data_IF_370884284844
#
_entry.id   IF_370884284844
#
_cell.length_a   1.000
_cell.length_b   1.000
_cell.length_c   1.000
_cell.angle_alpha   90.00
_cell.angle_beta   90.00
_cell.angle_gamma   90.00
#
_symmetry.space_group_name_H-M   'P 1'
#
loop_
_entity.id
_entity.type
_entity.pdbx_description
1 polymer ?
#
# COMPACT_ATOMS: atom_id res chain seq x y z
N UNK A 1 26.17 -7.87 20.82
CA UNK A 1 26.81 -8.26 19.87
C UNK A 1 26.32 -9.21 18.81
N UNK A 2 26.66 -8.88 17.29
CA UNK A 2 25.43 -10.36 16.58
C UNK A 2 26.01 -11.51 16.58
N UNK A 3 25.31 -12.55 17.23
CA UNK A 3 25.81 -14.29 17.15
C UNK A 3 26.31 -14.71 15.59
N UNK A 4 27.56 -15.37 15.75
CA UNK A 4 27.84 -16.06 14.42
C UNK A 4 27.09 -16.58 13.75
N UNK A 5 26.41 -17.45 14.01
CA UNK A 5 25.07 -18.57 13.85
C UNK A 5 24.03 -17.39 12.88
N UNK A 6 23.60 -16.71 13.64
CA UNK A 6 22.26 -15.25 13.24
C UNK A 6 22.69 -15.01 11.97
N UNK A 7 24.04 -14.09 12.27
CA UNK A 7 24.76 -13.66 10.99
C UNK A 7 25.12 -14.33 9.52
N UNK A 8 25.05 -15.42 10.18
CA UNK A 8 25.42 -16.77 9.04
C UNK A 8 24.65 -17.10 8.42
N UNK A 9 23.45 -17.35 8.77
CA UNK A 9 21.76 -17.40 8.65
C UNK A 9 21.34 -16.31 7.74
N UNK A 10 21.44 -15.24 8.25
CA UNK A 10 21.07 -14.02 7.58
C UNK A 10 21.75 -13.60 5.91
N UNK A 11 23.31 -13.98 6.34
CA UNK A 11 23.92 -13.38 5.12
C UNK A 11 23.88 -15.41 4.11
N UNK A 12 23.47 -16.33 4.47
CA UNK A 12 23.42 -17.47 3.18
C UNK A 12 21.97 -16.79 2.61
N UNK A 13 20.49 -16.56 3.49
CA UNK A 13 19.81 -16.03 2.62
C UNK A 13 19.58 -14.80 1.86
N UNK A 14 20.66 -13.78 1.83
CA UNK A 14 20.78 -12.87 1.29
C UNK A 14 21.45 -13.15 0.02
N UNK A 15 22.07 -14.08 0.04
CA UNK A 15 23.20 -14.42 -1.27
C UNK A 15 21.71 -15.20 -1.96
N UNK A 16 21.05 -16.30 -1.39
CA UNK A 16 19.84 -17.00 -2.32
C UNK A 16 19.26 -15.85 -2.76
N UNK A 17 19.06 -15.03 -2.09
CA UNK A 17 18.19 -13.49 -3.16
C UNK A 17 18.80 -12.90 -3.62
N UNK A 18 19.94 -12.71 -3.64
CA UNK A 18 20.86 -12.17 -4.62
C UNK A 18 20.52 -13.11 -6.21
N UNK A 19 21.19 -13.91 -6.21
CA UNK A 19 20.96 -15.47 -7.01
C UNK A 19 19.67 -15.48 -7.43
N UNK A 20 18.51 -15.57 -6.71
CA UNK A 20 17.16 -15.05 -7.52
C UNK A 20 16.63 -13.38 -8.25
N UNK A 21 17.39 -12.44 -7.79
CA UNK A 21 17.25 -10.91 -8.40
C UNK A 21 18.00 -10.77 -9.63
N UNK A 22 19.28 -11.74 -9.59
CA UNK A 22 19.96 -11.68 -10.72
C UNK A 22 19.58 -12.64 -11.40
N UNK A 23 18.28 -13.67 -11.91
CA UNK A 23 17.66 -14.49 -12.95
C UNK A 23 16.83 -13.59 -13.92
N UNK A 24 17.03 -13.82 -15.45
CA UNK A 24 16.90 -13.12 -16.34
C UNK A 24 15.39 -13.04 -16.38
N UNK A 25 14.48 -13.75 -16.05
CA UNK A 25 12.71 -13.49 -16.01
C UNK A 25 12.69 -12.49 -15.49
N UNK A 26 13.46 -11.85 -14.20
CA UNK A 26 13.78 -10.81 -13.13
C UNK A 26 13.46 -9.57 -13.98
N UNK A 27 14.28 -8.93 -15.27
CA UNK A 27 14.90 -8.04 -15.75
C UNK A 27 13.03 -8.21 -17.09
N UNK A 28 12.78 -9.08 -17.51
CA UNK A 28 11.76 -9.45 -17.95
C UNK A 28 10.72 -9.30 -17.09
N UNK A 29 9.98 -9.64 -15.99
CA UNK A 29 9.04 -8.88 -15.00
C UNK A 29 9.47 -7.40 -14.56
N UNK A 30 10.41 -7.10 -14.54
CA UNK A 30 10.70 -5.29 -14.54
C UNK A 30 10.25 -4.51 -15.61
N UNK A 31 10.51 -5.08 -16.78
CA UNK A 31 10.28 -4.96 -18.16
C UNK A 31 8.27 -4.66 -18.20
N UNK A 32 7.84 -5.49 -17.75
CA UNK A 32 6.44 -5.53 -17.86
C UNK A 32 5.78 -4.77 -16.85
N UNK A 33 6.68 -4.23 -15.77
CA UNK A 33 5.70 -3.81 -14.89
C UNK A 33 5.70 -2.04 -15.19
N UNK A 34 7.00 -1.41 -15.62
CA UNK A 34 7.37 -0.25 -16.31
C UNK A 34 6.14 -0.24 -17.73
N UNK A 35 6.47 -0.84 -18.42
CA UNK A 35 5.26 -1.18 -19.83
C UNK A 35 3.78 -0.99 -18.94
N UNK A 36 3.38 -1.60 -17.95
CA UNK A 36 2.32 -1.82 -17.79
C UNK A 36 1.61 -0.35 -17.03
N UNK A 37 2.81 0.13 -16.35
CA UNK A 37 2.55 1.55 -15.35
C UNK A 37 2.78 3.07 -15.98
N UNK A 38 3.56 2.22 -17.52
CA UNK A 38 3.30 3.77 -18.19
C UNK A 38 2.62 3.61 -19.25
N UNK A 39 1.33 2.49 -18.98
CA UNK A 39 -0.03 2.35 -20.20
C UNK A 39 0.52 2.14 -21.11
N UNK A 40 1.65 1.24 -21.62
CA UNK A 40 1.91 0.74 -22.71
C UNK A 40 1.92 -0.64 -23.15
N UNK A 41 1.26 -1.50 -22.46
CA UNK A 41 1.07 -2.69 -22.82
C UNK A 41 -0.53 -3.25 -22.49
N UNK A 42 -1.27 -4.14 -23.30
CA UNK A 42 -2.06 -4.49 -22.50
C UNK A 42 -1.79 -6.30 -22.14
N UNK A 43 -0.51 -6.50 -21.79
CA UNK A 43 -0.31 -7.65 -21.28
C UNK A 43 -0.37 -7.80 -19.75
N UNK A 44 -1.15 -8.34 -19.05
CA UNK A 44 -1.58 -8.57 -17.88
C UNK A 44 -0.27 -8.84 -16.79
N UNK A 45 -0.86 -8.13 -15.49
CA UNK A 45 0.30 -8.33 -14.34
C UNK A 45 -0.45 -9.41 -13.36
N UNK A 46 0.44 -10.64 -13.12
CA UNK A 46 -0.14 -11.18 -11.92
C UNK A 46 0.90 -10.63 -10.97
N UNK A 47 0.03 -10.22 -10.02
CA UNK A 47 0.23 -10.25 -8.44
C UNK A 47 -0.42 -10.73 -7.08
N UNK A 48 0.41 -11.58 -6.83
CA UNK A 48 -0.13 -12.14 -5.52
C UNK A 48 0.41 -11.73 -4.12
N UNK A 49 -0.28 -10.76 -3.40
CA UNK A 49 0.07 -10.42 -1.96
C UNK A 49 -0.91 -11.05 -1.18
N UNK A 50 -0.44 -12.55 -0.31
CA UNK A 50 -0.74 -12.99 0.55
C UNK A 50 -1.21 -12.55 2.07
N UNK A 51 -0.76 -11.38 2.26
CA UNK A 51 -1.26 -10.12 3.09
C UNK A 51 -1.08 -11.10 4.42
N UNK A 52 -2.13 -11.21 5.12
CA UNK A 52 -1.77 -11.83 6.92
C UNK A 52 -1.93 -13.13 6.78
N UNK A 53 -1.72 -13.73 5.52
CA UNK A 53 -1.59 -15.16 4.97
C UNK A 53 0.37 -15.50 4.97
N UNK A 54 1.35 -14.05 5.18
CA UNK A 54 2.20 -14.35 5.33
C UNK A 54 2.61 -15.28 6.86
N UNK A 55 1.84 -15.39 7.47
CA UNK A 55 2.27 -15.86 9.17
C UNK A 55 2.10 -17.23 8.84
N UNK A 56 1.44 -17.97 7.52
CA UNK A 56 1.44 -18.93 7.55
C UNK A 56 2.27 -20.00 6.28
N UNK A 57 2.97 -18.62 5.80
CA UNK A 57 3.86 -18.96 4.74
C UNK A 57 5.37 -18.77 4.92
N UNK A 58 5.83 -18.08 6.08
CA UNK A 58 6.77 -17.77 6.89
C UNK A 58 6.07 -18.19 8.08
N UNK A 59 6.23 -19.10 9.17
CA UNK A 59 5.85 -18.91 10.44
C UNK A 59 7.20 -18.63 11.43
N UNK A 60 6.75 -17.80 11.92
CA UNK A 60 7.97 -16.82 13.26
C UNK A 60 8.80 -18.49 14.08
N UNK A 61 7.94 -19.10 14.20
CA UNK A 61 8.58 -20.07 14.75
C UNK A 61 9.74 -21.18 13.77
N UNK A 62 9.67 -20.96 13.20
CA UNK A 62 11.04 -21.23 11.87
C UNK A 62 12.13 -20.39 12.20
N UNK A 63 11.58 -19.37 12.49
CA UNK A 63 12.88 -17.98 12.10
C UNK A 63 13.85 -18.37 13.27
N UNK A 64 15.12 -18.45 12.90
CA UNK A 64 16.79 -18.48 14.04
C UNK A 64 17.51 -17.88 14.85
N UNK A 65 17.16 -16.86 14.15
CA UNK A 65 17.38 -15.52 14.95
C UNK A 65 16.50 -15.12 16.21
N UNK A 66 17.07 -14.92 17.51
CA UNK A 66 16.65 -14.52 18.47
C UNK A 66 16.53 -12.96 18.80
N UNK A 67 17.31 -12.42 18.27
CA UNK A 67 17.51 -10.81 18.21
C UNK A 67 16.24 -10.14 17.65
N UNK A 68 15.67 -9.45 17.74
CA UNK A 68 14.73 -8.82 17.32
C UNK A 68 14.57 -8.50 15.88
N UNK A 69 15.83 -7.34 15.94
CA UNK A 69 15.77 -6.80 14.60
C UNK A 69 16.45 -7.88 13.69
N UNK A 70 17.45 -9.27 13.55
CA UNK A 70 17.32 -9.89 13.06
C UNK A 70 16.64 -10.85 12.42
N UNK A 71 16.10 -10.85 13.48
CA UNK A 71 14.59 -11.90 13.17
C UNK A 71 13.64 -11.39 12.14
N UNK A 72 13.61 -10.08 12.56
CA UNK A 72 12.64 -9.58 10.82
C UNK A 72 13.39 -9.26 9.84
N UNK A 73 14.86 -9.14 9.66
CA UNK A 73 15.60 -9.35 8.65
C UNK A 73 15.51 -10.55 8.39
N UNK A 74 15.58 -11.88 9.31
CA UNK A 74 15.67 -13.39 8.51
C UNK A 74 13.95 -13.24 7.71
N UNK A 75 13.08 -13.08 8.30
CA UNK A 75 11.73 -13.35 7.81
C UNK A 75 11.42 -12.41 6.69
N UNK A 76 11.88 -12.02 6.38
CA UNK A 76 11.84 -10.43 5.43
C UNK A 76 12.40 -11.33 3.85
N UNK A 77 14.22 -11.71 4.39
CA UNK A 77 15.09 -12.08 3.09
C UNK A 77 13.81 -13.79 2.90
N UNK A 78 13.29 -14.09 3.77
CA UNK A 78 12.42 -15.60 4.03
C UNK A 78 11.31 -15.56 2.52
N UNK A 79 10.71 -14.07 3.35
CA UNK A 79 9.12 -13.71 2.33
C UNK A 79 9.33 -13.48 1.07
N UNK A 80 10.54 -12.73 0.97
CA UNK A 80 10.89 -12.37 -0.52
C UNK A 80 11.33 -13.50 -1.51
N UNK A 81 12.30 -15.09 -0.84
CA UNK A 81 12.68 -15.73 -1.23
C UNK A 81 10.85 -16.72 -1.34
N UNK A 82 10.35 -16.51 -0.61
CA UNK A 82 8.88 -17.69 -0.93
C UNK A 82 8.32 -16.89 -1.50
N UNK A 83 8.31 -15.78 -2.35
CA UNK A 83 7.87 -15.07 -3.40
C UNK A 83 8.36 -15.21 -4.42
N UNK A 84 9.70 -15.17 -4.60
CA UNK A 84 9.99 -15.96 -6.05
C UNK A 84 10.20 -17.20 -6.46
N UNK A 85 10.09 -17.92 -5.10
CA UNK A 85 10.83 -19.72 -5.81
C UNK A 85 9.17 -20.27 -5.32
N UNK A 86 8.18 -19.90 -4.84
CA UNK A 86 6.59 -20.40 -4.48
C UNK A 86 5.75 -19.87 -5.30
N UNK A 87 5.45 -18.74 -4.74
CA UNK A 87 4.33 -17.84 -5.38
C UNK A 87 4.42 -17.65 -6.76
N UNK A 88 5.46 -16.82 -6.99
CA UNK A 88 6.23 -17.06 -8.51
C UNK A 88 5.38 -15.83 -9.11
N UNK A 89 5.21 -15.05 -8.95
CA UNK A 89 4.26 -14.21 -9.76
C UNK A 89 4.85 -13.04 -10.54
N UNK A 90 4.29 -12.53 -10.73
CA UNK A 90 5.36 -10.87 -11.94
C UNK A 90 6.14 -10.12 -11.42
N UNK A 91 5.90 -10.24 -9.68
CA UNK A 91 7.06 -9.25 -8.82
C UNK A 91 8.19 -10.12 -8.68
N UNK A 92 9.16 -8.82 -9.48
CA UNK A 92 10.84 -8.86 -9.82
C UNK A 92 11.36 -9.25 -8.41
N UNK A 93 12.07 -10.12 -8.07
CA UNK A 93 13.24 -9.96 -6.64
C UNK A 93 14.16 -9.59 -7.38
N UNK A 94 14.36 -8.10 -5.94
CA UNK A 94 15.11 -7.15 -6.20
C UNK A 94 16.70 -7.40 -5.73
N UNK A 95 17.61 -6.68 -6.17
CA UNK A 95 18.75 -6.46 -5.20
C UNK A 95 19.00 -5.87 -4.46
N UNK A 96 17.91 -4.78 -4.29
CA UNK A 96 17.85 -3.60 -3.83
C UNK A 96 17.22 -3.72 -2.38
N UNK A 97 17.66 -3.45 -1.26
CA UNK A 97 17.54 -3.39 0.51
C UNK A 97 16.89 -2.25 0.78
N UNK A 98 15.85 -2.18 1.65
CA UNK A 98 15.75 -0.46 1.95
C UNK A 98 15.69 -0.45 3.59
N UNK A 99 16.74 -0.10 4.01
CA UNK A 99 16.92 0.61 5.11
C UNK A 99 15.72 1.73 5.82
N UNK A 100 14.67 1.69 5.89
CA UNK A 100 13.89 2.63 6.18
C UNK A 100 14.35 3.21 7.84
N UNK A 101 14.17 4.92 7.70
CA UNK A 101 14.31 5.56 8.45
C UNK A 101 13.85 5.57 9.39
N UNK A 102 13.70 5.66 10.80
CA UNK A 102 12.92 5.58 11.92
C UNK A 102 12.13 7.21 12.19
N UNK A 103 10.58 6.77 11.59
CA UNK A 103 9.96 7.87 11.09
C UNK A 103 8.67 7.91 12.23
N UNK A 104 8.06 8.88 13.02
CA UNK A 104 6.68 8.58 12.90
C UNK A 104 6.12 10.37 13.47
N UNK A 105 4.77 10.11 14.12
CA UNK A 105 4.09 11.39 14.16
C UNK A 105 3.51 11.47 15.66
N UNK A 106 3.30 12.70 15.62
CA UNK A 106 2.29 12.81 17.04
C UNK A 106 1.15 12.26 16.97
N UNK A 107 0.33 12.32 15.56
CA UNK A 107 -1.14 11.64 15.30
C UNK A 107 -2.11 13.20 15.53
N UNK A 108 -3.25 12.82 15.25
CA UNK A 108 -4.11 14.04 15.19
C UNK A 108 -4.87 13.87 16.81
N UNK A 109 -4.92 15.46 17.14
CA UNK A 109 -5.56 15.39 18.49
C UNK A 109 -6.79 16.75 18.86
N UNK A 110 -7.44 17.11 20.00
CA UNK A 110 -8.07 18.09 19.92
C UNK A 110 -7.40 19.12 21.02
N UNK A 111 -7.49 20.31 21.05
CA UNK A 111 -7.01 21.03 21.95
C UNK A 111 -7.29 20.90 23.71
N UNK A 112 -6.42 20.89 24.67
CA UNK A 112 -7.05 20.60 26.12
C UNK A 112 -7.71 18.88 25.85
N UNK A 113 -7.38 17.81 25.32
CA UNK A 113 -7.40 16.45 25.31
C UNK A 113 -5.86 15.74 25.22
N UNK A 114 -5.52 15.08 25.90
CA UNK A 114 -4.45 14.47 26.15
C UNK A 114 -4.84 13.81 24.52
N UNK A 115 -3.68 13.70 23.71
CA UNK A 115 -3.56 13.03 22.63
C UNK A 115 -3.60 11.56 23.00
N UNK A 116 -4.68 10.87 22.49
CA UNK A 116 -4.58 9.38 22.16
C UNK A 116 -3.65 8.58 21.16
N UNK A 117 -2.91 8.17 21.87
CA UNK A 117 -1.37 7.10 20.73
C UNK A 117 -2.19 6.55 19.97
N UNK A 118 -3.75 6.44 19.80
CA UNK A 118 -4.67 5.61 18.49
C UNK A 118 -4.14 5.95 17.12
N UNK A 119 -3.80 7.25 17.28
CA UNK A 119 -3.39 8.20 15.57
C UNK A 119 -1.89 8.19 15.68
N UNK A 120 -1.09 7.73 16.39
CA UNK A 120 0.29 7.91 16.44
C UNK A 120 0.42 6.17 14.97
N UNK A 121 1.48 6.91 14.02
CA UNK A 121 1.20 5.90 13.33
C UNK A 121 2.41 4.86 13.72
N UNK A 122 2.50 4.55 14.46
CA UNK A 122 3.28 3.62 15.08
C UNK A 122 3.69 2.49 14.06
N UNK A 123 3.17 2.26 13.08
CA UNK A 123 3.36 1.54 11.81
C UNK A 123 4.44 1.82 11.03
N UNK A 124 4.92 3.17 11.40
CA UNK A 124 6.02 3.80 10.18
C UNK A 124 7.31 3.19 11.12
N UNK A 125 7.56 2.33 11.80
CA UNK A 125 8.61 2.12 12.73
C UNK A 125 8.93 0.37 11.82
N UNK A 126 8.78 -0.12 10.52
CA UNK A 126 8.59 -0.94 9.80
C UNK A 126 10.39 -0.64 9.37
N UNK A 127 11.59 -1.42 8.87
CA UNK A 127 11.97 -1.87 7.95
C UNK A 127 11.65 -2.35 7.20
N UNK A 128 10.88 -2.20 6.21
CA UNK A 128 9.91 -3.02 5.21
C UNK A 128 10.53 -3.05 3.60
N UNK A 129 10.81 -4.03 3.45
CA UNK A 129 11.15 -3.81 1.83
C UNK A 129 9.99 -3.39 1.13
N UNK A 130 10.03 -3.10 0.19
CA UNK A 130 9.59 -2.39 -1.01
C UNK A 130 8.12 -3.23 -1.51
N UNK A 131 8.87 -4.61 -1.88
CA UNK A 131 7.99 -5.81 -2.37
C UNK A 131 7.22 -6.48 -1.44
N UNK A 132 6.97 -6.37 -0.16
CA UNK A 132 5.85 -7.04 0.83
C UNK A 132 5.15 -5.50 1.54
N UNK A 133 3.85 -5.70 1.53
CA UNK A 133 2.82 -4.76 2.07
C UNK A 133 3.58 -4.16 3.45
N UNK A 134 3.92 -3.03 3.97
CA UNK A 134 4.34 -2.66 5.07
C UNK A 134 3.77 -3.42 6.01
N UNK A 135 2.74 -3.69 6.59
CA UNK A 135 1.29 -3.70 7.40
C UNK A 135 1.17 -5.26 7.50
N UNK A 136 1.99 -6.31 6.98
CA UNK A 136 2.28 -7.75 6.99
C UNK A 136 3.84 -7.90 7.43
N UNK A 137 3.68 -8.13 8.66
CA UNK A 137 4.96 -8.66 9.38
C UNK A 137 4.91 -9.42 10.44
N UNK A 138 5.73 -10.44 10.83
CA UNK A 138 5.73 -11.34 12.35
C UNK A 138 5.10 -10.09 13.62
N UNK A 139 4.25 -10.42 14.16
CA UNK A 139 3.93 -9.63 15.25
C UNK A 139 2.48 -8.57 15.08
N UNK A 140 2.48 -8.35 13.76
CA UNK A 140 1.15 -7.75 14.02
C UNK A 140 -0.04 -8.43 14.20
N UNK A 141 -0.57 -7.79 14.93
CA UNK A 141 -2.13 -8.35 15.74
C UNK A 141 -2.89 -7.79 15.43
N UNK A 142 -3.97 -7.80 14.02
CA UNK A 142 -4.78 -7.69 13.58
C UNK A 142 -6.01 -7.53 15.14
N UNK A 143 -6.24 -8.71 15.65
CA UNK A 143 -7.45 -8.33 16.86
C UNK A 143 -6.85 -7.42 17.64
N UNK A 144 -5.79 -6.59 17.97
CA UNK A 144 -5.25 -5.60 18.95
C UNK A 144 -5.79 -4.35 18.15
N UNK A 145 -5.93 -4.31 16.98
CA UNK A 145 -6.07 -3.03 16.51
C UNK A 145 -7.92 -2.48 16.62
N UNK A 146 -8.64 -3.79 16.93
CA UNK A 146 -9.96 -3.30 17.42
C UNK A 146 -10.40 -2.89 18.25
N UNK A 147 -9.28 -2.27 19.54
CA UNK A 147 -10.09 -1.53 20.45
C UNK A 147 -11.03 -0.31 20.20
N UNK A 148 -12.12 -0.64 20.97
CA UNK A 148 -12.71 0.47 21.62
C UNK A 148 -12.24 1.86 21.90
N UNK A 149 -12.46 2.56 20.14
CA UNK A 149 -11.83 4.12 20.15
C UNK A 149 -13.47 5.03 20.95
N UNK A 150 -12.54 5.92 21.59
CA UNK A 150 -13.50 6.47 21.87
C UNK A 150 -13.21 7.70 21.16
N UNK A 151 -14.42 8.98 20.27
CA UNK A 151 -14.18 9.71 19.65
C UNK A 151 -13.67 10.56 20.00
N UNK A 152 -12.24 11.62 19.28
CA UNK A 152 -11.90 12.76 19.52
C UNK A 152 -12.80 13.89 19.87
N UNK A 153 -13.88 13.62 18.88
CA UNK A 153 -14.73 14.67 18.89
C UNK A 153 -16.31 14.23 18.81
N UNK A 154 -16.98 14.84 20.15
CA UNK A 154 -18.41 13.78 20.39
C UNK A 154 -19.01 14.69 19.32
N UNK A 155 -20.37 14.25 19.77
CA UNK A 155 -22.17 15.35 19.32
C UNK A 155 -22.00 16.42 19.97
N UNK A 156 -21.75 16.76 21.39
CA UNK A 156 -21.82 17.64 21.72
C UNK A 156 -21.08 18.34 21.21
N UNK A 157 -19.56 18.07 21.06
CA UNK A 157 -18.78 19.14 20.34
C UNK A 157 -19.09 19.63 18.83
N UNK A 158 -19.75 18.82 18.27
CA UNK A 158 -20.32 19.20 17.26
C UNK A 158 -21.15 20.48 17.20
N UNK A 159 -21.33 20.59 18.04
CA UNK A 159 -22.83 21.83 18.30
C UNK A 159 -21.61 23.40 18.76
N UNK A 160 -19.85 23.17 18.84
CA UNK A 160 -19.32 24.39 18.87
C UNK A 160 -19.00 24.45 17.50
N UNK A 161 -19.35 25.38 16.89
CA UNK A 161 -18.68 26.66 15.65
C UNK A 161 -17.49 26.08 15.77
N UNK A 162 -16.70 26.61 16.53
CA UNK A 162 -15.28 26.46 16.73
C UNK A 162 -14.33 25.37 16.58
N UNK A 163 -15.16 23.98 16.74
CA UNK A 163 -14.44 22.30 17.09
C UNK A 163 -13.39 22.32 15.88
N UNK A 164 -13.37 22.32 14.90
CA UNK A 164 -12.51 22.50 13.71
C UNK A 164 -11.30 23.18 14.15
N UNK A 165 -11.41 24.62 14.92
CA UNK A 165 -9.79 25.28 14.76
C UNK A 165 -9.10 24.70 15.84
N UNK A 166 -10.06 23.75 17.10
CA UNK A 166 -9.28 23.38 18.18
C UNK A 166 -8.33 22.05 17.81
N UNK A 167 -8.32 21.40 16.19
CA UNK A 167 -7.94 19.79 15.71
C UNK A 167 -6.26 20.20 15.56
N UNK A 168 -5.04 19.87 16.13
CA UNK A 168 -4.28 19.57 15.89
C UNK A 168 -3.47 18.96 15.13
N UNK A 169 -2.94 19.08 13.75
CA UNK A 169 -2.52 18.50 13.05
C UNK A 169 -1.08 17.70 13.44
N UNK A 170 -0.86 16.67 12.97
CA UNK A 170 0.11 15.92 13.03
C UNK A 170 1.64 16.57 13.20
N UNK A 171 2.88 16.39 14.16
CA UNK A 171 4.24 16.50 13.54
C UNK A 171 4.94 15.35 13.80
N UNK A 172 5.84 15.96 12.70
CA UNK A 172 7.03 14.25 12.09
C UNK A 172 7.57 14.43 13.82
N UNK A 173 8.13 13.46 14.05
CA UNK A 173 9.03 12.86 14.88
C UNK A 173 10.28 11.99 14.05
N UNK A 174 11.42 12.38 13.94
CA UNK A 174 12.59 11.16 13.44
C UNK A 174 13.26 11.07 14.27
N UNK A 175 13.55 9.82 14.32
CA UNK A 175 15.07 9.35 15.47
C UNK A 175 16.24 8.80 14.59
N UNK A 176 16.69 10.41 14.20
CA UNK A 176 18.47 9.89 13.43
C UNK A 176 19.43 9.14 13.82
N UNK A 177 19.63 9.24 15.11
CA UNK A 177 20.72 7.91 16.07
C UNK A 177 20.04 7.06 15.90
N UNK A 178 18.57 6.19 15.89
CA UNK A 178 18.45 4.92 15.79
C UNK A 178 18.34 4.38 14.52
N UNK A 179 17.83 5.50 13.34
CA UNK A 179 18.02 5.35 11.54
C UNK A 179 19.04 4.63 11.79
N UNK A 180 20.54 5.91 11.96
CA UNK A 180 21.61 5.50 11.85
C UNK A 180 22.09 4.34 12.09
N UNK A 181 21.94 3.72 13.55
CA UNK A 181 22.97 2.59 14.23
C UNK A 181 22.00 1.46 13.41
N UNK A 182 20.53 1.39 12.90
CA UNK A 182 20.05 0.72 12.07
C UNK A 182 20.35 0.21 11.09
N UNK A 183 20.28 1.49 10.17
CA UNK A 183 21.78 1.56 8.70
C UNK A 183 22.95 0.76 8.44
N UNK A 184 23.91 1.02 9.88
CA UNK A 184 25.16 0.61 10.06
C UNK A 184 24.88 -1.09 10.25
N UNK A 185 24.14 -1.89 10.53
CA UNK A 185 24.04 -2.81 10.72
C UNK A 185 23.66 -4.02 9.90
N UNK A 186 22.39 -3.00 9.16
CA UNK A 186 21.78 -3.73 7.83
C UNK A 186 23.34 -3.58 6.77
N UNK A 187 23.75 -2.65 6.84
CA UNK A 187 25.28 -2.35 5.89
C UNK A 187 26.01 -3.45 6.24
N UNK A 188 26.47 -3.47 7.58
CA UNK A 188 27.69 -4.79 7.87
C UNK A 188 26.83 -5.95 7.57
N UNK A 189 25.57 -6.16 7.53
CA UNK A 189 24.87 -7.87 7.58
C UNK A 189 24.91 -8.26 6.04
N UNK A 190 24.40 -7.17 5.09
CA UNK A 190 23.91 -7.02 3.66
C UNK A 190 24.55 -6.51 2.56
N UNK A 191 25.33 -5.51 3.06
CA UNK A 191 25.66 -4.16 2.20
C UNK A 191 27.21 -5.15 1.05
N UNK A 192 27.48 -5.83 1.39
CA UNK A 192 28.35 -7.07 0.28
C UNK A 192 27.92 -7.64 -0.89
N UNK A 193 26.74 -8.33 -0.26
CA UNK A 193 25.63 -8.91 -0.83
C UNK A 193 24.51 -8.04 -1.39
N UNK A 194 23.47 -7.52 -0.67
CA UNK A 194 22.67 -6.73 -1.92
C UNK A 194 22.93 -5.28 -1.84
N UNK A 195 21.63 -4.41 -2.15
CA UNK A 195 21.89 -2.84 -2.54
C UNK A 195 21.57 -1.93 -1.76
N UNK A 196 22.21 -2.07 -0.18
CA UNK A 196 21.58 -1.62 1.13
C UNK A 196 21.61 -0.13 0.96
N UNK A 197 19.74 0.83 0.33
CA UNK A 197 19.18 1.77 0.22
C UNK A 197 19.00 2.30 1.99
N UNK A 198 19.48 3.30 2.45
CA UNK A 198 18.82 4.20 3.11
C UNK A 198 17.78 5.38 2.64
N UNK A 199 16.44 4.37 3.32
CA UNK A 199 15.21 4.97 2.65
C UNK A 199 14.78 5.75 3.76
N UNK A 200 13.63 7.01 3.45
CA UNK A 200 12.69 8.13 4.22
C UNK A 200 11.38 7.14 3.31
N UNK A 201 10.11 7.33 4.16
CA UNK A 201 8.72 7.24 3.71
C UNK A 201 8.60 7.17 2.06
N UNK A 202 8.24 5.88 1.44
CA UNK A 202 7.86 5.73 0.13
C UNK A 202 6.51 5.52 0.08
N UNK A 203 5.50 5.62 1.09
CA UNK A 203 3.79 4.86 1.18
C UNK A 203 3.28 6.41 1.28
N UNK A 204 3.16 7.01 0.18
CA UNK A 204 2.20 8.51 0.87
C UNK A 204 0.50 8.27 0.27
N UNK A 205 0.29 8.15 1.62
CA UNK A 205 -1.38 7.69 1.46
C UNK A 205 -2.42 8.58 2.31
N UNK A 206 -3.23 8.87 1.49
CA UNK A 206 -4.50 9.65 2.17
C UNK A 206 -6.03 8.68 2.79
N UNK A 207 -5.60 8.29 3.89
CA UNK A 207 -7.06 7.65 4.02
C UNK A 207 -8.10 8.60 4.57
N UNK A 208 -8.77 8.98 3.95
CA UNK A 208 -9.46 10.29 3.88
C UNK A 208 -10.61 10.38 5.04
N UNK A 209 -11.07 8.86 4.83
CA UNK A 209 -12.66 9.13 5.49
C UNK A 209 -12.05 7.97 6.84
N UNK A 210 -11.09 7.25 6.73
CA UNK A 210 -10.66 6.34 7.82
C UNK A 210 -10.22 7.13 8.70
N UNK A 211 -9.55 8.56 8.74
CA UNK A 211 -9.26 9.73 9.55
C UNK A 211 -10.38 10.02 10.39
N UNK A 212 -11.16 10.97 9.29
CA UNK A 212 -12.69 10.98 9.88
C UNK A 212 -13.21 10.10 10.72
N UNK A 213 -13.43 8.99 10.26
CA UNK A 213 -14.12 8.06 11.12
C UNK A 213 -13.52 7.96 12.50
N UNK A 214 -12.14 8.29 12.74
CA UNK A 214 -11.64 7.42 13.72
C UNK A 214 -11.48 8.88 15.03
N UNK A 215 -11.89 10.22 14.18
CA UNK A 215 -12.11 11.68 14.84
C UNK A 215 -13.36 11.58 15.12
N UNK A 216 -14.19 10.74 14.65
CA UNK A 216 -16.21 11.02 15.26
C UNK A 216 -16.81 9.50 15.33
N UNK A 217 -15.89 8.61 14.78
CA UNK A 217 -16.81 7.52 15.13
C UNK A 217 -17.13 7.28 13.85
N UNK A 218 -17.51 5.90 13.34
CA UNK A 218 -18.24 5.34 11.99
C UNK A 218 -19.35 5.74 11.70
N UNK A 219 -20.39 5.67 13.06
CA UNK A 219 -21.66 5.96 12.77
C UNK A 219 -22.07 7.55 12.68
N UNK A 220 -21.46 8.25 13.21
CA UNK A 220 -21.35 9.39 13.13
C UNK A 220 -20.92 10.08 12.58
N UNK A 221 -19.44 9.97 11.84
CA UNK A 221 -19.40 10.29 10.39
C UNK A 221 -20.70 10.00 9.38
N UNK A 222 -21.01 8.95 9.55
CA UNK A 222 -22.43 9.03 8.17
C UNK A 222 -23.41 10.15 8.82
N UNK A 223 -24.06 10.31 10.04
CA UNK A 223 -24.76 11.16 10.24
C UNK A 223 -24.98 12.53 10.19
N UNK A 224 -23.58 13.03 10.33
CA UNK A 224 -22.50 14.58 10.26
C UNK A 224 -22.77 14.77 8.70
N UNK A 225 -22.79 13.84 7.34
CA UNK A 225 -23.51 14.24 6.18
C UNK A 225 -24.59 14.94 6.39
N UNK A 226 -26.12 14.70 6.79
CA UNK A 226 -27.08 15.15 6.79
C UNK A 226 -26.78 16.17 7.99
N UNK A 227 -26.66 16.16 9.01
CA UNK A 227 -26.91 16.66 10.28
C UNK A 227 -25.73 17.76 10.25
N UNK A 228 -24.90 17.72 10.40
CA UNK A 228 -23.26 18.59 10.35
C UNK A 228 -22.62 18.98 9.17
N UNK A 229 -23.38 18.89 7.55
CA UNK A 229 -22.31 19.06 6.82
C UNK A 229 -21.68 20.58 6.42
N UNK A 230 -21.53 21.53 7.53
CA UNK A 230 -20.69 22.20 7.45
C UNK A 230 -19.50 22.41 8.63
N UNK A 231 -19.72 21.92 9.64
CA UNK A 231 -19.20 21.34 10.65
C UNK A 231 -18.30 20.65 9.67
N UNK A 232 -18.41 19.65 8.84
CA UNK A 232 -17.89 18.20 8.58
C UNK A 232 -16.93 18.75 7.79
N UNK A 233 -17.42 20.10 6.49
CA UNK A 233 -16.41 20.51 5.01
C UNK A 233 -15.54 21.58 6.21
N UNK A 234 -15.61 22.09 7.87
CA UNK A 234 -14.47 22.72 8.24
C UNK A 234 -13.77 21.52 9.10
N UNK A 235 -13.88 20.85 9.10
CA UNK A 235 -13.08 19.67 9.80
C UNK A 235 -11.95 19.15 8.55
N UNK A 236 -12.68 18.76 7.30
CA UNK A 236 -12.27 18.15 6.35
C UNK A 236 -10.98 19.18 5.56
N UNK A 237 -11.39 20.43 5.71
CA UNK A 237 -10.66 21.19 5.30
C UNK A 237 -9.01 21.42 5.87
N UNK A 238 -9.27 21.12 7.68
CA UNK A 238 -8.50 20.98 8.24
C UNK A 238 -7.33 20.18 8.16
N UNK A 239 -8.12 18.88 8.02
CA UNK A 239 -7.26 17.77 7.39
C UNK A 239 -6.70 17.82 6.32
N UNK A 240 -7.16 18.30 5.21
CA UNK A 240 -6.57 18.89 3.92
C UNK A 240 -5.27 19.13 4.39
N UNK A 241 -5.25 20.25 5.25
CA UNK A 241 -4.23 20.84 5.64
C UNK A 241 -3.08 20.52 6.53
N UNK A 242 -3.60 19.28 7.28
CA UNK A 242 -2.61 18.81 8.30
C UNK A 242 -2.20 17.65 7.59
N UNK A 243 -2.15 16.47 6.45
CA UNK A 243 -2.28 15.67 5.58
C UNK A 243 -0.89 16.05 4.56
N UNK A 244 -1.11 17.21 4.01
CA UNK A 244 -0.19 18.51 3.09
C UNK A 244 0.96 18.72 3.95
N UNK A 245 0.61 19.14 5.00
CA UNK A 245 1.64 19.89 5.85
C UNK A 245 2.66 18.52 6.62
N UNK A 246 1.74 17.33 6.72
CA UNK A 246 2.60 16.62 7.19
C UNK A 246 3.50 15.93 6.15
N UNK A 247 3.32 15.67 4.92
CA UNK A 247 4.65 15.01 4.21
C UNK A 247 5.36 16.66 3.72
N UNK A 248 4.43 17.44 3.99
CA UNK A 248 5.53 18.66 3.43
C UNK A 248 7.26 18.64 4.76
N UNK A 249 6.44 18.40 5.98
CA UNK A 249 7.38 18.06 6.96
C UNK A 249 8.55 17.55 7.02
N UNK A 250 8.37 16.49 6.38
CA UNK A 250 8.86 15.09 5.88
C UNK A 250 9.44 15.65 4.25
N UNK A 251 9.43 16.26 3.48
CA UNK A 251 10.22 16.31 2.33
C UNK A 251 11.10 17.37 2.88
N UNK A 252 11.18 18.63 3.67
CA UNK A 252 11.82 19.20 4.07
C UNK A 252 12.96 18.97 4.95
N UNK A 253 12.66 18.21 5.65
CA UNK A 253 13.68 16.98 6.47
C UNK A 253 14.24 16.19 5.83
N UNK A 254 13.92 15.90 4.81
CA UNK A 254 14.79 14.82 3.40
C UNK A 254 14.40 13.46 4.06
N UNK A 255 13.15 13.34 4.96
CA UNK A 255 12.34 11.96 5.23
C UNK A 255 11.82 11.13 3.88
N UNK A 256 11.21 12.03 2.35
CA UNK A 256 10.73 10.67 1.66
C UNK A 256 11.70 10.19 0.64
N UNK A 257 11.53 9.44 0.29
CA UNK A 257 12.25 8.80 -0.58
C UNK A 257 11.16 8.47 -2.25
N UNK A 258 12.16 8.36 -2.97
CA UNK A 258 11.32 8.23 -4.29
C UNK A 258 11.02 6.91 -4.09
N UNK A 259 9.45 6.67 -5.47
CA UNK A 259 9.07 5.19 -4.99
C UNK A 259 8.12 4.90 -6.45
N UNK A 260 8.77 5.23 -7.23
CA UNK A 260 8.61 5.08 -9.28
C UNK A 260 9.62 3.97 -9.20
N UNK A 261 9.96 2.45 -8.56
CA UNK A 261 10.20 0.92 -8.71
C UNK A 261 9.81 0.57 -7.75
N UNK A 262 10.11 -0.32 -7.18
CA UNK A 262 9.96 -1.64 -6.69
C UNK A 262 9.24 -1.52 -4.93
N UNK A 263 8.62 -0.58 -4.62
CA UNK A 263 7.95 0.32 -3.82
C UNK A 263 6.33 0.01 -4.10
N UNK A 264 5.84 -0.29 -3.44
CA UNK A 264 4.34 -0.57 -2.99
C UNK A 264 3.61 0.50 -3.21
N UNK A 265 2.60 1.02 -3.92
CA UNK A 265 2.15 2.15 -4.12
C UNK A 265 0.51 1.67 -4.35
N UNK A 266 -0.61 2.09 -3.78
CA UNK A 266 -1.86 2.11 -3.57
C UNK A 266 -2.48 0.78 -2.93
N UNK A 267 -2.78 -0.25 -3.48
CA UNK A 267 -4.33 -1.03 -2.47
C UNK A 267 -3.66 -2.60 -4.00
N UNK A 268 -1.85 -3.05 -3.48
CA UNK A 268 -1.21 -4.13 -4.16
C UNK A 268 -0.44 -3.82 -5.43
N UNK A 269 -0.22 -2.53 -6.28
CA UNK A 269 0.45 -2.49 -7.18
C UNK A 269 2.00 -1.84 -6.86
N UNK A 270 2.77 -1.84 -7.36
CA UNK A 270 4.16 -1.39 -7.40
C UNK A 270 4.42 -0.23 -8.31
N UNK A 271 5.58 0.74 -7.48
CA UNK A 271 5.90 1.70 -8.49
C UNK A 271 6.12 1.71 -9.43
N UNK A 272 6.70 0.93 -10.52
CA UNK A 272 7.81 0.99 -11.91
C UNK A 272 7.21 1.85 -12.77
N UNK A 273 7.90 2.84 -12.47
CA UNK A 273 7.60 3.72 -13.84
C UNK A 273 8.66 4.72 -14.34
N UNK A 274 8.44 4.97 -16.03
CA UNK A 274 9.43 5.87 -16.48
C UNK A 274 8.66 6.98 -16.66
N UNK A 275 7.37 7.77 -15.92
CA UNK A 275 6.76 8.75 -16.01
C UNK A 275 7.36 9.83 -15.62
N UNK A 276 7.66 9.26 -14.30
CA UNK A 276 8.57 9.98 -12.95
C UNK A 276 9.79 10.27 -13.17
N UNK A 277 10.17 11.44 -12.93
CA UNK A 277 11.56 11.93 -13.35
C UNK A 277 12.42 11.52 -11.60
N UNK A 278 13.69 11.20 -12.04
CA UNK A 278 14.30 11.31 -10.86
C UNK A 278 14.96 12.64 -10.60
N UNK A 279 15.10 13.14 -9.99
CA UNK A 279 16.00 14.67 -9.81
C UNK A 279 16.95 14.49 -9.71
N UNK A 280 17.92 15.36 -10.45
CA UNK A 280 19.33 14.91 -11.12
C UNK A 280 20.18 15.35 -9.68
N UNK A 281 21.22 15.37 -9.94
CA UNK A 281 22.00 15.44 -8.73
C UNK A 281 22.53 16.71 -8.03
N UNK A 282 21.70 16.65 -6.68
CA UNK A 282 22.07 18.40 -6.27
C UNK A 282 21.13 18.95 -6.15
N UNK A 283 20.11 18.50 -6.73
CA UNK A 283 18.69 18.65 -6.54
C UNK A 283 17.73 18.10 -5.66
N UNK A 284 16.35 18.63 -5.27
CA UNK A 284 15.95 18.41 -3.83
C UNK A 284 15.08 17.42 -4.71
N UNK A 285 14.28 16.69 -3.94
CA UNK A 285 13.11 15.45 -3.94
C UNK A 285 11.84 16.90 -3.97
N UNK A 286 11.04 16.35 -5.07
CA UNK A 286 9.58 17.29 -5.10
C UNK A 286 8.38 16.27 -4.85
N UNK A 287 6.98 16.47 -4.31
CA UNK A 287 5.46 16.01 -4.72
C UNK A 287 5.92 15.43 -6.01
N UNK A 288 5.98 16.02 -6.79
CA UNK A 288 6.24 15.79 -8.91
C UNK A 288 7.53 14.96 -8.91
N UNK A 289 7.80 13.99 -7.94
CA UNK A 289 8.94 12.99 -8.02
C UNK A 289 8.47 11.64 -7.38
N UNK A 290 6.84 11.55 -7.38
CA UNK A 290 6.65 10.51 -6.01
C UNK A 290 5.17 10.17 -6.39
N UNK A 291 4.81 8.91 -6.76
CA UNK A 291 3.69 8.79 -6.60
C UNK A 291 2.72 8.91 -5.53
N UNK A 292 1.01 9.23 -5.18
CA UNK A 292 0.08 9.53 -4.19
C UNK A 292 -0.83 8.55 -4.37
N UNK A 293 -1.53 7.82 -3.35
CA UNK A 293 -2.40 7.21 -3.07
C UNK A 293 -3.62 7.85 -2.02
N UNK A 294 -5.05 7.67 -2.78
CA UNK A 294 -6.26 7.74 -1.64
C UNK A 294 -7.42 7.14 -2.00
N UNK A 295 -8.01 7.07 -0.79
CA UNK A 295 -8.92 5.95 -0.92
C UNK A 295 -9.89 6.31 0.14
N UNK A 296 -11.68 6.03 0.36
CA UNK A 296 -12.34 6.68 1.44
C UNK A 296 -13.72 5.00 1.46
N UNK A 297 -13.02 3.86 1.63
CA UNK A 297 -13.98 2.75 1.32
C UNK A 297 -14.60 3.03 2.49
N UNK A 298 -14.72 3.62 3.56
CA UNK A 298 -15.69 4.29 4.60
C UNK A 298 -17.11 4.52 3.98
N UNK A 299 -17.25 5.42 2.53
CA UNK A 299 -17.97 5.40 2.06
C UNK A 299 -18.77 4.75 1.14
N UNK A 300 -18.79 3.54 1.14
CA UNK A 300 -18.67 2.26 0.11
C UNK A 300 -20.34 2.31 -0.01
N UNK A 301 -21.38 2.85 1.30
CA UNK A 301 -22.99 2.67 1.52
C UNK A 301 -23.12 4.33 1.06
N UNK A 302 -22.02 5.08 1.08
CA UNK A 302 -22.35 6.83 0.45
C UNK A 302 -22.68 7.10 -1.09
N UNK A 303 -23.63 7.75 -1.52
CA UNK A 303 -24.14 8.38 -3.05
C UNK A 303 -22.88 8.31 -3.68
N UNK A 304 -22.60 8.51 -4.65
CA UNK A 304 -21.53 9.06 -5.74
C UNK A 304 -21.41 10.92 -5.26
N UNK A 305 -22.61 11.59 -5.46
CA UNK A 305 -22.51 12.99 -5.10
C UNK A 305 -21.72 13.32 -3.57
N UNK A 306 -22.27 12.76 -2.90
CA UNK A 306 -21.81 12.76 -1.21
C UNK A 306 -20.33 12.31 -1.48
N UNK A 307 -20.09 11.14 -1.92
CA UNK A 307 -18.67 10.92 -1.80
C UNK A 307 -17.83 11.89 -2.45
N UNK A 308 -18.24 12.37 -3.74
CA UNK A 308 -17.61 13.45 -4.80
C UNK A 308 -17.24 15.11 -3.45
N UNK A 309 -18.44 15.59 -2.85
CA UNK A 309 -18.63 16.33 -2.37
C UNK A 309 -17.30 16.25 -0.87
N UNK A 310 -17.30 14.85 0.00
CA UNK A 310 -17.32 14.70 1.30
C UNK A 310 -15.59 14.41 1.04
N UNK A 311 -15.30 13.46 0.01
CA UNK A 311 -13.76 12.69 0.09
C UNK A 311 -13.51 13.48 -1.38
N UNK A 312 -14.01 12.71 -2.47
CA UNK A 312 -13.10 12.65 -4.12
C UNK A 312 -12.53 14.24 -3.97
N UNK A 313 -12.89 15.38 -3.98
CA UNK A 313 -12.89 16.78 -4.16
C UNK A 313 -11.90 17.26 -3.09
N UNK A 314 -11.63 16.43 -2.22
CA UNK A 314 -10.59 16.98 -1.40
C UNK A 314 -9.00 16.01 -1.46
N UNK A 315 -9.61 15.08 -1.93
CA UNK A 315 -8.28 13.94 -1.96
C UNK A 315 -8.02 14.26 -3.55
N UNK A 316 -8.77 15.41 -4.65
CA UNK A 316 -8.18 16.01 -5.52
C UNK A 316 -7.65 16.45 -5.69
N UNK A 317 -7.32 17.52 -4.72
CA UNK A 317 -6.35 18.46 -4.35
C UNK A 317 -5.21 18.04 -3.64
N UNK A 318 -5.53 17.23 -3.30
CA UNK A 318 -4.03 16.85 -2.14
C UNK A 318 -3.55 15.51 -3.64
N UNK A 319 -4.09 14.87 -4.34
CA UNK A 319 -3.34 14.20 -5.09
C UNK A 319 -2.75 14.59 -6.35
N UNK A 320 -3.49 15.84 -6.57
CA UNK A 320 -3.29 16.46 -8.08
C UNK A 320 -1.49 16.92 -7.56
N UNK A 321 -0.96 17.12 -5.89
CA UNK A 321 0.13 17.85 -6.03
C UNK A 321 1.34 16.75 -6.27
N UNK A 322 0.93 15.46 -6.46
CA UNK A 322 2.31 14.34 -7.09
C UNK A 322 2.21 14.33 -8.13
N UNK A 323 3.22 13.01 -8.79
CA UNK A 323 3.46 13.11 -10.31
C UNK A 323 2.38 12.23 -10.46
N UNK A 324 2.03 11.18 -9.68
CA UNK A 324 0.91 10.38 -10.40
C UNK A 324 0.04 9.74 -9.40
N UNK A 325 -1.04 9.27 -9.50
CA UNK A 325 -1.74 9.14 -8.14
C UNK A 325 -2.59 7.60 -8.51
N UNK A 326 -2.76 6.22 -7.37
CA UNK A 326 -3.78 5.81 -7.74
C UNK A 326 -4.83 5.90 -6.62
N UNK A 327 -6.02 5.03 -6.73
CA UNK A 327 -7.70 5.28 -6.35
C UNK A 327 -7.94 4.08 -5.96
N UNK A 328 -8.71 4.30 -4.72
CA UNK A 328 -9.45 3.37 -3.90
C UNK A 328 -8.52 1.44 -3.88
N UNK A 329 -9.64 1.07 -2.73
CA UNK A 329 -9.18 0.13 -2.24
C UNK A 329 -10.43 -1.02 -2.17
N UNK A 330 -11.35 -1.44 -0.70
CA UNK A 330 -12.38 -2.71 -1.09
C UNK A 330 -13.58 -2.32 -1.89
N UNK A 331 -14.06 -0.80 -1.58
CA UNK A 331 -15.31 -0.82 -2.05
C UNK A 331 -15.27 -0.58 -3.93
N UNK A 332 -16.90 -0.35 -4.46
CA UNK A 332 -17.16 -1.00 -5.20
C UNK A 332 -17.27 0.78 -5.61
N UNK A 333 -16.46 1.29 -6.55
CA UNK A 333 -16.28 2.41 -7.12
C UNK A 333 -17.02 2.70 -8.52
N UNK A 334 -17.76 1.76 -9.19
CA UNK A 334 -18.24 1.68 -10.22
C UNK A 334 -19.28 3.26 -10.75
N UNK A 335 -19.64 3.45 -10.02
CA UNK A 335 -20.20 5.02 -10.05
C UNK A 335 -19.66 6.36 -9.58
N UNK A 336 -18.45 6.14 -8.83
CA UNK A 336 -17.80 7.04 -8.72
C UNK A 336 -16.59 7.04 -9.70
N UNK A 337 -16.38 6.28 -10.49
CA UNK A 337 -15.14 6.15 -11.67
C UNK A 337 -15.46 7.80 -12.24
N UNK A 338 -16.55 7.87 -12.79
CA UNK A 338 -16.69 9.25 -13.74
C UNK A 338 -15.11 10.88 -12.89
N UNK A 339 -15.83 10.50 -11.79
CA UNK A 339 -15.44 11.94 -10.48
C UNK A 339 -14.04 11.50 -10.10
N UNK A 340 -13.17 10.09 -10.53
CA UNK A 340 -12.15 9.83 -9.92
C UNK A 340 -11.06 9.86 -11.23
N UNK A 341 -11.45 9.88 -12.08
CA UNK A 341 -10.74 10.15 -13.65
C UNK A 341 -10.97 11.95 -13.73
N UNK A 342 -11.54 12.46 -13.20
CA UNK A 342 -11.28 13.74 -13.25
C UNK A 342 -10.32 13.89 -12.89
N UNK A 343 -9.37 13.45 -11.20
CA UNK A 343 -8.19 13.64 -11.46
C UNK A 343 -7.26 13.47 -12.17
N UNK A 344 -6.28 14.90 -12.08
CA UNK A 344 -5.71 15.18 -13.89
C UNK A 344 -4.29 14.14 -13.97
N UNK A 345 -3.61 13.53 -12.80
CA UNK A 345 -2.51 12.68 -12.42
C UNK A 345 -3.14 11.32 -12.00
N UNK A 346 -4.33 10.91 -12.28
CA UNK A 346 -4.84 9.84 -11.75
C UNK A 346 -4.10 8.57 -12.81
N UNK A 347 -3.22 7.52 -12.49
CA UNK A 347 -2.93 6.29 -13.01
C UNK A 347 -3.19 4.76 -12.87
N UNK A 348 -3.77 5.14 -11.45
CA UNK A 348 -4.36 3.37 -11.31
C UNK A 348 -5.57 3.82 -10.72
N UNK A 349 -6.49 2.69 -11.08
CA UNK A 349 -7.89 2.69 -10.07
C UNK A 349 -8.00 1.14 -9.67
N UNK A 350 -8.57 1.18 -8.46
CA UNK A 350 -8.80 -0.23 -7.52
C UNK A 350 -10.15 -0.64 -7.93
N UNK A 351 -10.08 -2.02 -8.77
CA UNK A 351 -11.37 -2.71 -9.10
C UNK A 351 -11.92 -3.65 -8.19
N UNK A 352 -12.88 -3.79 -7.16
CA UNK A 352 -13.27 -4.06 -6.17
C UNK A 352 -14.10 -5.68 -6.80
N UNK A 353 -13.99 -6.94 -6.22
CA UNK A 353 -14.13 -8.17 -6.59
C UNK A 353 -16.29 -7.82 -6.89
N UNK A 354 -16.44 -6.65 -5.97
CA UNK A 354 -18.19 -6.47 -6.03
C UNK A 354 -18.36 -5.79 -6.95
N UNK A 355 -17.72 -4.38 -7.95
CA UNK A 355 -17.72 -4.33 -9.10
C UNK A 355 -18.11 -4.68 -9.91
N UNK A 356 -19.31 -4.29 -11.06
CA UNK A 356 -19.47 -4.87 -12.07
C UNK A 356 -18.09 -4.86 -13.33
N UNK A 357 -17.26 -5.66 -13.25
CA UNK A 357 -15.83 -5.45 -14.21
C UNK A 357 -16.19 -4.81 -15.54
N UNK A 358 -16.84 -5.06 -16.35
CA UNK A 358 -17.34 -4.99 -17.64
C UNK A 358 -17.47 -3.43 -17.95
N UNK A 359 -18.76 -2.86 -16.87
CA UNK A 359 -19.06 -1.66 -16.51
C UNK A 359 -17.72 -0.67 -16.62
N UNK A 360 -16.79 -1.55 -15.66
CA UNK A 360 -15.50 -0.90 -14.90
C UNK A 360 -14.50 -0.29 -16.00
N UNK A 361 -14.14 -1.39 -16.71
CA UNK A 361 -13.45 -1.35 -17.85
C UNK A 361 -14.03 -0.58 -18.76
N UNK A 362 -15.04 -0.36 -19.18
CA UNK A 362 -15.62 0.79 -20.06
C UNK A 362 -15.46 2.17 -20.11
N UNK A 363 -16.03 2.25 -18.84
CA UNK A 363 -15.69 3.92 -17.96
C UNK A 363 -13.89 3.73 -17.87
N UNK A 364 -12.93 3.28 -17.66
CA UNK A 364 -11.85 3.08 -17.40
C UNK A 364 -10.82 2.90 -18.69
N UNK A 365 -11.32 1.79 -19.21
CA UNK A 365 -10.47 1.88 -20.46
C UNK A 365 -8.85 2.08 -20.80
N UNK A 366 -7.78 2.59 -21.61
CA UNK A 366 -6.69 2.77 -21.72
C UNK A 366 -6.50 4.37 -20.41
N UNK A 367 -7.06 4.56 -19.82
CA UNK A 367 -6.80 6.10 -19.23
C UNK A 367 -6.37 6.08 -17.70
N UNK A 368 -6.61 4.89 -17.37
CA UNK A 368 -6.00 4.17 -16.37
C UNK A 368 -5.43 2.95 -15.80
N UNK A 369 -4.74 2.26 -14.58
CA UNK A 369 -4.58 0.65 -14.84
C UNK A 369 -5.69 -0.01 -14.39
N UNK A 370 -6.07 -0.79 -15.00
CA UNK A 370 -7.37 -1.49 -14.45
C UNK A 370 -7.07 -2.82 -13.32
N UNK A 371 -7.28 -2.21 -12.04
CA UNK A 371 -6.68 -2.89 -10.95
C UNK A 371 -7.29 -3.70 -10.68
N UNK A 372 -7.55 -5.08 -10.61
CA UNK A 372 -8.79 -5.92 -10.61
C UNK A 372 -8.44 -6.77 -9.35
N UNK A 373 -9.28 -6.87 -7.96
CA UNK A 373 -9.09 -7.83 -7.64
C UNK A 373 -10.29 -9.31 -7.37
N UNK A 374 -9.72 -9.94 -7.82
CA UNK A 374 -10.32 -11.32 -7.85
C UNK A 374 -10.97 -11.61 -6.58
N UNK A 375 -11.94 -12.45 -6.13
CA UNK A 375 -12.52 -12.56 -4.75
C UNK A 375 -11.79 -13.39 -4.05
N UNK A 376 -10.86 -13.06 -2.94
CA UNK A 376 -10.03 -13.87 -2.25
C UNK A 376 -10.58 -14.72 -1.57
N UNK A 377 -12.23 -15.49 -1.49
CA UNK A 377 -13.10 -16.36 -0.54
C UNK A 377 -12.70 -17.92 -1.10
N UNK A 378 -12.27 -18.15 -2.48
CA UNK A 378 -12.03 -19.03 -3.40
C UNK A 378 -10.81 -19.80 -3.19
N UNK A 379 -10.05 -18.90 -2.63
CA UNK A 379 -8.77 -19.24 -1.59
C UNK A 379 -8.46 -19.81 -0.36
N UNK A 380 -9.25 -18.98 0.34
CA UNK A 380 -9.21 -18.57 1.70
C UNK A 380 -10.08 -19.56 2.47
N UNK A 381 -11.29 -20.32 1.34
CA UNK A 381 -12.20 -21.57 1.64
C UNK A 381 -11.69 -22.20 1.40
N UNK A 382 -10.61 -22.54 0.89
CA UNK A 382 -10.47 -24.02 0.53
C UNK A 382 -10.22 -23.87 -1.39
N UNK A 383 -9.79 -25.15 -2.04
CA UNK A 383 -9.28 -24.98 -3.13
C UNK A 383 -10.54 -25.25 -4.00
N UNK A 384 -10.92 -24.27 -4.80
CA UNK A 384 -11.89 -24.39 -6.00
C UNK A 384 -11.52 -23.98 -7.28
N UNK A 385 -10.96 -25.02 -7.98
CA UNK A 385 -10.53 -24.64 -9.52
C UNK A 385 -11.06 -24.19 -10.65
N UNK A 386 -12.39 -25.25 -10.48
CA UNK A 386 -13.36 -24.94 -11.51
C UNK A 386 -13.76 -23.53 -11.24
N UNK A 387 -14.21 -23.14 -10.20
CA UNK A 387 -14.97 -21.59 -9.93
C UNK A 387 -13.96 -20.39 -10.29
N UNK A 388 -12.86 -20.85 -9.80
CA UNK A 388 -11.81 -19.93 -9.63
C UNK A 388 -11.35 -19.41 -11.51
N UNK A 389 -11.32 -20.75 -11.87
CA UNK A 389 -10.76 -20.54 -13.67
C UNK A 389 -11.89 -19.86 -14.06
N UNK A 390 -13.05 -20.61 -13.70
CA UNK A 390 -14.31 -19.42 -14.79
C UNK A 390 -14.06 -17.84 -14.22
N UNK A 391 -14.37 -17.78 -13.27
CA UNK A 391 -14.04 -16.23 -12.58
C UNK A 391 -12.60 -15.47 -13.41
N UNK A 392 -11.48 -15.73 -12.93
CA UNK A 392 -9.92 -15.44 -13.60
C UNK A 392 -10.43 -15.39 -15.11
N UNK A 393 -11.19 -16.48 -15.74
CA UNK A 393 -11.31 -16.28 -17.50
C UNK A 393 -12.23 -15.28 -17.29
N UNK A 394 -13.06 -14.76 -16.81
CA UNK A 394 -14.09 -13.21 -16.90
C UNK A 394 -13.23 -11.81 -17.04
N UNK A 395 -12.81 -12.18 -15.64
CA UNK A 395 -11.23 -11.25 -15.23
C UNK A 395 -10.28 -10.84 -16.64
N UNK A 396 -9.76 -12.29 -16.51
CA UNK A 396 -9.07 -11.46 -18.26
C UNK A 396 -9.69 -11.29 -19.31
N UNK A 397 -11.05 -11.70 -19.71
CA UNK A 397 -11.69 -11.05 -20.30
C UNK A 397 -12.33 -9.27 -20.58
N UNK A 398 -12.46 -9.10 -19.20
CA UNK A 398 -13.01 -7.49 -18.74
C UNK A 398 -11.98 -6.72 -19.19
N UNK A 399 -10.37 -7.38 -18.51
CA UNK A 399 -9.19 -6.78 -19.07
C UNK A 399 -8.47 -6.21 -20.68
N UNK A 400 -8.99 -7.66 -21.17
CA UNK A 400 -8.57 -7.20 -22.56
C UNK A 400 -8.88 -5.98 -23.25
N UNK A 401 -7.36 -5.35 -23.84
CA UNK A 401 -7.52 -4.56 -24.18
C UNK A 401 -7.47 -2.50 -23.39
N UNK A 402 -7.41 -2.85 -21.93
CA UNK A 402 -6.80 -1.87 -20.71
C UNK A 402 -5.58 -2.49 -20.34
N UNK A 403 -4.23 -1.30 -19.41
CA UNK A 403 -3.70 -1.92 -18.64
C UNK A 403 -3.82 -2.48 -17.47
N UNK A 404 -4.40 -3.65 -17.94
CA UNK A 404 -4.73 -4.77 -16.64
C UNK A 404 -3.76 -5.28 -15.95
N UNK A 405 -4.22 -4.88 -14.76
CA UNK A 405 -3.14 -6.13 -13.76
C UNK A 405 -4.54 -7.02 -12.99
N UNK A 406 -4.21 -7.88 -12.69
CA UNK A 406 -4.95 -8.71 -11.62
C UNK A 406 -3.89 -8.95 -10.31
N UNK A 407 -5.00 -8.84 -8.89
CA UNK A 407 -4.16 -8.91 -7.57
C UNK A 407 -4.78 -9.49 -6.79
N UNK A 408 -4.07 -10.27 -6.34
CA UNK A 408 -4.75 -11.63 -5.24
C UNK A 408 -4.28 -10.69 -4.06
N UNK A 409 -5.54 -10.39 -2.82
CA UNK A 409 -5.07 -9.92 -2.04
C UNK A 409 -6.26 -10.36 -0.85
N UNK A 410 -6.41 -9.62 0.37
CA UNK A 410 -7.27 -9.94 1.90
C UNK A 410 -7.01 -11.57 2.05
N UNK A 411 -5.91 -12.10 1.97
CA UNK A 411 -6.00 -13.62 2.00
C UNK A 411 -5.15 -13.59 3.43
N UNK A 412 -5.82 -13.45 4.26
CA UNK A 412 -5.46 -13.31 5.93
C UNK A 412 -5.42 -15.52 6.55
N UNK A 413 -5.88 -15.62 5.31
CA UNK A 413 -5.93 -17.43 5.83
C UNK A 413 -5.59 -18.24 4.90
N UNK A 414 -4.75 -19.20 4.95
CA UNK A 414 -4.52 -20.07 3.72
C UNK A 414 -4.83 -21.80 4.41
N UNK A 415 -4.77 -22.98 3.79
CA UNK A 415 -4.45 -24.12 4.21
C UNK A 415 -3.71 -24.35 3.39
N UNK A 416 -3.54 -24.55 2.46
CA UNK A 416 -1.84 -25.10 1.70
C UNK A 416 -0.79 -23.71 1.13
N UNK A 417 -0.20 -23.17 1.64
CA UNK A 417 0.96 -22.25 0.74
C UNK A 417 0.76 -22.45 -0.89
N UNK A 418 1.04 -23.82 -1.26
CA UNK A 418 1.17 -24.41 -2.55
C UNK A 418 -0.16 -23.63 -3.48
N UNK A 419 -0.76 -23.28 -2.40
CA UNK A 419 -2.44 -22.57 -3.34
C UNK A 419 -2.06 -21.53 -4.12
N UNK A 420 -1.25 -20.52 -3.37
CA UNK A 420 -0.76 -19.18 -4.37
C UNK A 420 -0.13 -19.04 -5.31
N UNK A 421 0.86 -20.88 -5.69
CA UNK A 421 2.02 -20.66 -6.64
C UNK A 421 0.24 -21.58 -7.52
N UNK A 422 -0.30 -22.42 -7.01
CA UNK A 422 -1.68 -22.63 -8.40
C UNK A 422 -2.56 -21.85 -8.80
N UNK A 423 -2.72 -20.76 -8.24
CA UNK A 423 -3.25 -19.53 -8.57
C UNK A 423 -2.83 -18.52 -9.68
N UNK A 424 -1.36 -18.55 -9.16
CA UNK A 424 -0.62 -17.87 -10.01
C UNK A 424 -0.23 -18.32 -11.38
N UNK A 425 0.15 -19.75 -11.85
CA UNK A 425 -0.11 -20.70 -12.70
C UNK A 425 -1.56 -20.90 -13.60
N UNK A 426 -2.83 -21.01 -12.97
CA UNK A 426 -4.07 -20.73 -13.23
C UNK A 426 -4.13 -19.14 -13.80
N UNK A 427 -3.76 -18.35 -13.47
CA UNK A 427 -3.70 -16.98 -13.60
C UNK A 427 -3.01 -16.05 -15.62
N UNK A 428 -1.89 -17.22 -15.16
CA UNK A 428 -0.91 -17.74 -16.44
C UNK A 428 -1.73 -18.65 -17.56
N UNK A 429 -1.96 -19.37 -17.46
CA UNK A 429 -2.84 -20.56 -18.55
C UNK A 429 -4.30 -19.17 -18.89
N UNK A 430 -5.06 -18.61 -18.02
CA UNK A 430 -6.15 -17.98 -18.69
C UNK A 430 -5.33 -16.80 -19.11
N UNK A 431 -4.61 -15.84 -18.77
CA UNK A 431 -3.84 -14.97 -19.69
C UNK A 431 -3.15 -15.51 -20.65
N UNK A 432 -2.82 -16.49 -20.86
CA UNK A 432 -2.07 -17.15 -22.84
C UNK A 432 -3.29 -17.14 -23.71
N UNK A 433 -4.31 -17.63 -23.15
CA UNK A 433 -5.87 -17.67 -23.87
C UNK A 433 -6.82 -16.71 -24.15
N UNK A 434 -5.85 -15.72 -23.83
CA UNK A 434 -6.80 -14.37 -23.50
C UNK A 434 -6.39 -13.48 -24.10
N UNK A 435 -5.09 -13.44 -23.76
CA UNK A 435 -4.09 -12.22 -24.10
C UNK A 435 -2.68 -12.73 -25.32
N UNK A 436 -2.49 -14.58 -25.79
CA UNK A 436 -1.83 -15.19 -26.63
C UNK A 436 -1.98 -15.11 -28.17
#
# INVERSE_FOLDING_TARGET
>A
MIKENERQVIRDLAKKLADLANQPIMEERRKLWYAHNDLKTDQPVIDCSPEGAWRHNVPADTLICEDPLLREIEWTLRARIFRAEVINDDVPAEMRWDCRKIISDTGWSVEGQQAHNAFTNESVHVPTISTINPFWRPGYNFDETAAEFEPLISDDDMEDEDIASRLIAPKVIYDEEGSKRMFDIHQELLGDILDVQWTGNTYIAFSWMETYTKIRGYENALYDLYDYPEQMHKILAVLEKGYLNLYQQQLDMGLLSMNNGCQYNGTGGFGYTNDIQTPAPGENLTFKNLWAYAESQEFISVSPEMTKEFAIDYEKRLLEKFALSAYGCCDNLEKKVPDILNIDNIRRISVSPWADVESMRDQIGMKAIFSCKPNPSYITGGWDEELMRKDTMRLMQAGKGTAFEIILKDTHTIQDPQDFRRWTDLCRECAAKVFG
#
